data_IF_582182262891
#
_entry.id   IF_582182262891
#
_cell.length_a   1.000
_cell.length_b   1.000
_cell.length_c   1.000
_cell.angle_alpha   90.00
_cell.angle_beta   90.00
_cell.angle_gamma   90.00
#
_symmetry.space_group_name_H-M   'P 1'
#
loop_
_entity.id
_entity.type
_entity.pdbx_description
1 polymer ?
#
# COMPACT_ATOMS: atom_id res chain seq x y z
N UNK A 1 18.67 -11.49 4.97
CA UNK A 1 18.18 -10.56 5.91
C UNK A 1 17.37 -10.57 6.91
N UNK A 2 17.16 -10.33 7.65
CA UNK A 2 16.41 -10.55 9.35
C UNK A 2 14.66 -10.18 8.46
N UNK A 3 14.16 -11.16 9.48
CA UNK A 3 12.88 -11.32 8.78
C UNK A 3 11.89 -10.42 8.56
N UNK A 4 11.96 -9.29 9.82
CA UNK A 4 11.48 -7.87 10.11
C UNK A 4 11.72 -7.14 8.79
N UNK A 5 13.02 -6.79 8.24
CA UNK A 5 13.52 -5.94 7.39
C UNK A 5 12.92 -6.32 5.98
N UNK A 6 12.66 -7.73 6.11
CA UNK A 6 11.96 -8.40 5.01
C UNK A 6 10.50 -7.85 4.73
N UNK A 7 10.07 -7.85 5.78
CA UNK A 7 8.46 -7.62 5.83
C UNK A 7 8.34 -6.17 5.95
N UNK A 8 9.02 -5.17 5.90
CA UNK A 8 9.17 -4.40 5.99
C UNK A 8 9.31 -3.66 4.03
N UNK A 9 10.34 -4.24 3.80
CA UNK A 9 10.43 -4.22 2.22
C UNK A 9 9.67 -4.87 1.24
N UNK A 10 8.64 -6.03 2.17
CA UNK A 10 7.52 -6.49 1.27
C UNK A 10 6.60 -5.41 1.25
N UNK A 11 6.19 -5.00 2.62
CA UNK A 11 5.31 -3.87 2.97
C UNK A 11 5.03 -2.80 1.49
N UNK A 12 6.33 -2.08 1.46
CA UNK A 12 6.95 -1.46 0.72
C UNK A 12 6.36 -1.99 -0.59
N UNK A 13 6.69 -2.58 -0.79
CA UNK A 13 6.60 -3.02 -2.65
C UNK A 13 5.17 -3.34 -2.56
N UNK A 14 4.40 -4.08 -1.83
CA UNK A 14 3.07 -4.32 -2.01
C UNK A 14 2.25 -2.44 -1.71
N UNK A 15 2.76 -2.08 -1.01
CA UNK A 15 1.83 -0.85 -1.14
C UNK A 15 1.96 -0.08 -2.29
N UNK A 16 3.50 0.07 -2.96
CA UNK A 16 3.75 0.38 -4.53
C UNK A 16 2.92 -0.12 -5.66
N UNK A 17 3.09 -1.11 -5.10
CA UNK A 17 1.82 -2.11 -6.05
C UNK A 17 0.80 -2.15 -6.10
N UNK A 18 -0.06 -1.80 -4.90
CA UNK A 18 -1.59 -1.86 -4.23
C UNK A 18 -1.64 -0.50 -5.14
N UNK A 19 -1.26 0.94 -4.30
CA UNK A 19 -1.61 2.36 -4.80
C UNK A 19 -1.31 2.65 -6.24
N UNK A 20 -0.18 2.54 -6.91
CA UNK A 20 0.20 2.36 -7.97
C UNK A 20 -0.98 1.93 -9.15
N UNK A 21 -1.09 0.61 -8.64
CA UNK A 21 -1.92 -0.35 -9.44
C UNK A 21 -3.17 0.95 -9.79
N UNK A 22 -4.14 0.80 -8.79
CA UNK A 22 -5.39 2.00 -8.62
C UNK A 22 -5.33 2.56 -8.78
N UNK A 23 -4.17 3.62 -9.25
CA UNK A 23 -3.92 4.94 -9.81
C UNK A 23 -4.14 4.80 -11.24
N UNK A 24 -3.27 4.22 -11.72
CA UNK A 24 -3.73 3.54 -13.14
C UNK A 24 -4.57 3.30 -13.57
N UNK A 25 -5.72 2.49 -12.82
CA UNK A 25 -6.88 2.05 -13.29
C UNK A 25 -7.70 3.60 -13.26
N UNK A 26 -7.52 4.57 -12.31
CA UNK A 26 -8.35 5.57 -12.17
C UNK A 26 -7.87 6.36 -13.56
N UNK A 27 -6.38 6.37 -13.47
CA UNK A 27 -6.20 7.41 -15.11
C UNK A 27 -6.55 6.70 -16.36
N UNK A 28 -6.91 5.35 -16.45
CA UNK A 28 -7.26 4.43 -17.31
C UNK A 28 -8.92 5.29 -17.52
N UNK A 29 -9.62 5.21 -16.85
CA UNK A 29 -11.23 4.77 -16.57
C UNK A 29 -11.81 5.99 -16.08
N UNK A 30 -10.72 7.24 -15.04
CA UNK A 30 -11.92 8.14 -14.14
C UNK A 30 -11.22 9.44 -15.37
N UNK A 31 -10.10 9.23 -15.99
CA UNK A 31 -9.00 10.19 -16.31
C UNK A 31 -9.09 9.68 -18.18
N UNK A 32 -9.80 8.72 -18.21
CA UNK A 32 -9.92 8.65 -20.04
C UNK A 32 -8.77 8.29 -20.70
N UNK A 33 -7.66 7.90 -20.01
CA UNK A 33 -6.54 8.17 -20.78
C UNK A 33 -6.15 6.42 -21.84
N UNK A 34 -7.83 4.55 -21.20
CA UNK A 34 -7.94 4.29 -21.79
C UNK A 34 -7.76 3.06 -21.35
N UNK A 35 -7.56 1.64 -22.29
CA UNK A 35 -7.94 0.42 -22.02
C UNK A 35 -6.57 0.10 -21.27
N UNK A 36 -5.55 0.52 -22.08
CA UNK A 36 -3.86 0.00 -21.62
C UNK A 36 -3.13 0.54 -20.17
N UNK A 37 -4.14 1.34 -19.63
CA UNK A 37 -4.05 2.01 -18.18
C UNK A 37 -4.51 0.96 -17.43
N UNK A 38 -6.09 0.88 -17.58
CA UNK A 38 -6.75 0.01 -16.96
C UNK A 38 -6.20 -1.32 -16.71
N UNK A 39 -5.29 -2.16 -17.74
CA UNK A 39 -5.08 -3.17 -17.65
C UNK A 39 -4.06 -3.74 -16.98
N UNK A 40 -2.82 -2.21 -17.00
CA UNK A 40 -1.39 -2.18 -16.52
C UNK A 40 -1.83 -2.24 -14.68
N UNK A 41 -2.62 -1.37 -14.75
CA UNK A 41 -3.63 -0.78 -12.88
C UNK A 41 -4.00 -2.94 -12.64
N UNK A 42 -4.68 -3.52 -13.49
CA UNK A 42 -5.06 -4.61 -13.25
C UNK A 42 -4.21 -5.75 -12.79
N UNK A 43 -3.27 -5.44 -13.62
CA UNK A 43 -2.07 -6.47 -13.38
C UNK A 43 -1.46 -6.32 -12.19
N UNK A 44 -1.02 -5.15 -11.78
CA UNK A 44 -0.47 -4.73 -10.47
C UNK A 44 -1.03 -4.56 -9.62
N UNK A 45 -2.45 -4.71 -9.63
CA UNK A 45 -3.06 -4.91 -8.33
C UNK A 45 -2.89 -6.44 -7.74
N UNK A 46 -3.05 -7.33 -9.25
CA UNK A 46 -2.91 -8.55 -9.19
C UNK A 46 -1.74 -9.58 -8.36
N UNK A 47 -0.53 -8.13 -8.62
CA UNK A 47 0.83 -8.55 -7.99
C UNK A 47 1.15 -8.29 -6.79
N UNK A 48 0.33 -7.54 -6.49
CA UNK A 48 -0.34 -7.41 -5.15
C UNK A 48 -0.93 -8.81 -4.43
N UNK A 49 -1.31 -9.09 -4.80
CA UNK A 49 -1.85 -10.18 -3.71
C UNK A 49 -0.92 -11.39 -4.34
N UNK A 50 0.20 -11.60 -4.43
CA UNK A 50 0.82 -12.99 -4.79
C UNK A 50 2.09 -11.64 -4.01
N UNK A 51 2.19 -10.55 -3.45
CA UNK A 51 3.97 -10.31 -3.01
C UNK A 51 3.08 -10.08 -1.62
N UNK A 52 1.77 -9.89 -1.25
CA UNK A 52 1.26 -10.30 -0.02
C UNK A 52 1.46 -11.74 0.67
N UNK A 53 1.80 -12.83 0.15
CA UNK A 53 1.61 -14.17 0.68
C UNK A 53 3.65 -14.17 0.63
N UNK A 54 4.35 -13.34 0.28
CA UNK A 54 5.48 -13.49 1.12
C UNK A 54 5.96 -13.08 2.01
N UNK A 55 5.31 -12.36 3.18
CA UNK A 55 5.27 -11.93 4.25
C UNK A 55 5.75 -13.47 5.01
N UNK A 56 6.50 -13.37 6.42
CA UNK A 56 7.06 -14.18 7.01
C UNK A 56 5.92 -14.84 7.97
N UNK A 57 5.11 -14.26 8.55
CA UNK A 57 4.26 -14.06 8.78
C UNK A 57 2.59 -14.83 8.64
N UNK A 58 2.16 -15.99 9.08
CA UNK A 58 1.54 -17.29 7.60
C UNK A 58 -0.06 -16.47 8.47
N UNK A 59 -0.71 -15.75 9.25
CA UNK A 59 -1.52 -15.19 9.11
C UNK A 59 -2.25 -14.57 8.74
N UNK A 60 -2.95 -15.07 7.52
CA UNK A 60 -3.78 -13.75 6.43
C UNK A 60 -4.32 -12.25 6.92
N UNK A 61 -5.29 -12.64 7.86
CA UNK A 61 -5.49 -11.62 8.55
C UNK A 61 -5.27 -10.59 9.06
N UNK A 62 -4.09 -10.77 9.96
CA UNK A 62 -2.98 -9.94 10.38
C UNK A 62 -2.31 -8.65 9.21
N UNK A 63 -1.78 -9.95 8.19
CA UNK A 63 -1.43 -9.23 7.25
C UNK A 63 -2.42 -8.01 6.78
N UNK A 64 -3.27 -8.82 6.15
CA UNK A 64 -4.02 -7.61 5.27
C UNK A 64 -4.76 -6.18 5.80
N UNK A 65 -4.87 -6.63 7.71
CA UNK A 65 -4.78 -5.75 8.45
C UNK A 65 -3.77 -4.83 8.80
N UNK A 66 -2.44 -4.89 8.71
CA UNK A 66 -1.38 -4.23 8.22
C UNK A 66 -0.67 -3.47 7.04
N UNK A 67 -1.73 -4.09 5.45
CA UNK A 67 -1.43 -3.54 4.66
C UNK A 67 -2.81 -2.03 4.27
N UNK A 68 -3.65 -2.74 5.34
CA UNK A 68 -4.39 -1.80 5.09
C UNK A 68 -4.11 -0.33 5.84
N UNK A 69 -3.05 -0.30 6.84
CA UNK A 69 -2.52 0.99 7.77
C UNK A 69 -1.61 1.31 6.70
N UNK A 70 -1.10 0.75 6.00
CA UNK A 70 0.02 1.04 5.09
C UNK A 70 -0.60 1.41 3.79
N UNK A 71 -1.32 0.79 2.98
CA UNK A 71 -2.15 1.92 2.13
C UNK A 71 -2.86 3.12 2.79
N UNK A 72 -3.40 3.50 3.71
CA UNK A 72 -3.93 4.80 4.47
C UNK A 72 -2.52 5.50 4.55
N UNK A 73 -1.64 5.09 5.01
CA UNK A 73 -0.14 6.30 4.99
C UNK A 73 0.57 6.36 3.92
N UNK A 74 0.44 5.71 2.68
CA UNK A 74 1.05 5.70 1.64
C UNK A 74 1.07 6.18 0.13
N UNK A 75 -1.02 6.01 0.82
CA UNK A 75 -1.92 6.89 -0.07
C UNK A 75 -1.67 8.50 -0.49
N UNK A 76 -1.42 9.49 0.43
CA UNK A 76 -1.00 10.68 0.56
C UNK A 76 -0.01 10.67 0.09
N UNK A 77 1.29 10.11 0.35
CA UNK A 77 2.46 10.22 -0.07
C UNK A 77 2.82 9.95 -1.36
N UNK A 78 2.39 8.91 -2.27
CA UNK A 78 1.80 8.39 -3.58
C UNK A 78 1.16 9.55 -4.19
N UNK A 79 0.17 10.38 -3.56
CA UNK A 79 -0.58 11.30 -4.49
C UNK A 79 0.32 12.50 -4.19
N UNK A 80 1.12 12.86 -3.51
CA UNK A 80 1.87 13.99 -3.07
C UNK A 80 3.05 14.40 -4.46
N UNK A 81 3.61 12.90 -4.60
CA UNK A 81 4.57 12.60 -5.29
C UNK A 81 4.39 12.81 -6.86
N UNK A 82 3.95 12.05 -7.24
CA UNK A 82 2.62 11.81 -8.76
C UNK A 82 1.43 12.83 -9.10
N UNK A 83 0.46 13.24 -8.67
CA UNK A 83 -0.19 14.14 -8.49
C UNK A 83 -0.33 15.82 -7.65
N UNK A 84 0.90 16.07 -7.57
CA UNK A 84 0.93 16.80 -6.44
C UNK A 84 -0.11 17.18 -5.38
N UNK A 85 -0.53 16.35 -4.91
CA UNK A 85 -1.58 16.29 -4.05
C UNK A 85 -0.76 17.21 -2.34
N UNK A 86 -1.47 17.79 -1.91
CA UNK A 86 -0.29 18.39 -0.84
C UNK A 86 -1.42 17.78 0.61
N UNK A 87 -0.64 16.91 1.64
CA UNK A 87 -1.87 16.28 2.46
C UNK A 87 -1.82 17.62 3.52
N UNK A 88 -2.71 17.47 4.32
CA UNK A 88 -2.69 18.63 5.66
C UNK A 88 -2.52 17.76 7.15
N UNK A 89 -2.78 18.64 8.09
CA UNK A 89 -2.57 18.42 9.25
C UNK A 89 -3.47 16.87 9.57
N UNK A 90 -4.42 16.81 9.23
CA UNK A 90 -5.58 15.45 9.75
C UNK A 90 -5.14 14.59 8.68
N UNK A 91 -4.40 14.53 7.74
CA UNK A 91 -4.03 13.35 6.23
C UNK A 91 -2.64 13.18 7.34
N UNK A 92 -1.71 13.77 7.95
CA UNK A 92 -0.94 13.34 8.42
C UNK A 92 -0.86 12.56 10.11
N UNK A 93 -1.62 13.13 10.67
CA UNK A 93 -1.76 12.82 12.00
C UNK A 93 -2.78 11.07 11.66
N UNK A 94 -3.62 11.62 10.89
CA UNK A 94 -4.56 9.84 10.54
C UNK A 94 -3.42 8.93 10.44
N UNK A 95 -2.55 9.27 9.14
CA UNK A 95 -1.56 8.73 8.24
C UNK A 95 -0.26 7.80 9.63
N UNK A 96 -0.08 8.68 10.22
CA UNK A 96 0.92 8.49 11.62
C UNK A 96 -0.10 7.46 12.59
N UNK A 97 -1.58 7.85 12.77
CA UNK A 97 -2.19 6.12 13.86
C UNK A 97 -2.12 5.50 12.99
N UNK A 98 -2.54 5.08 11.61
CA UNK A 98 -2.44 4.15 10.87
C UNK A 98 -0.94 3.43 10.91
N UNK A 99 0.03 4.08 10.79
CA UNK A 99 1.31 3.48 10.91
C UNK A 99 1.72 2.96 12.42
N UNK A 100 1.43 3.72 12.98
CA UNK A 100 1.56 3.37 14.69
C UNK A 100 0.37 1.78 14.75
N UNK A 101 -0.25 1.43 14.52
CA UNK A 101 -1.61 0.28 14.50
C UNK A 101 -0.95 -0.46 13.37
N UNK A 102 -0.35 -0.31 12.82
CA UNK A 102 0.54 -1.29 11.57
C UNK A 102 2.02 -2.21 12.49
N UNK A 103 2.67 -1.12 13.25
CA UNK A 103 3.60 -1.44 14.28
C UNK A 103 2.93 -2.51 15.03
N UNK A 104 1.79 -1.86 15.73
CA UNK A 104 1.38 -2.60 16.84
C UNK A 104 1.08 -4.08 16.36
N UNK A 105 0.35 -4.07 15.61
CA UNK A 105 0.01 -5.58 15.09
C UNK A 105 0.87 -6.60 14.74
N UNK A 106 2.31 -6.21 13.90
CA UNK A 106 2.70 -6.92 13.45
C UNK A 106 3.93 -6.96 14.05
N UNK A 107 4.64 -5.83 14.94
CA UNK A 107 5.78 -5.86 15.49
C UNK A 107 4.94 -6.26 16.98
N UNK A 108 4.67 -6.28 17.62
CA UNK A 108 4.17 -6.12 19.33
C UNK A 108 5.05 -7.45 19.49
N UNK A 109 5.33 -7.87 20.66
CA UNK A 109 6.15 -8.73 21.29
C UNK A 109 4.92 -9.89 21.99
N UNK A 110 4.92 -11.04 21.31
CA UNK A 110 3.13 -11.82 22.40
C UNK A 110 3.79 -12.91 22.00
#
# INVERSE_FOLDING_TARGET
MPATLRSILLFAVAAVAEIGGAWLVWQGWREHRGLAWILAGVVLLGAYGFVATLQPDPNFGRILAAYGGVFVAGSPLFARLVDGFRPDRFDLAGSALCLAGVAVIMYAPR
#
